data_IF_281523753365
#
_entry.id   IF_281523753365
#
_cell.length_a   1.000
_cell.length_b   1.000
_cell.length_c   1.000
_cell.angle_alpha   90.00
_cell.angle_beta   90.00
_cell.angle_gamma   90.00
#
_symmetry.space_group_name_H-M   'P 1'
#
loop_
_entity.id
_entity.type
_entity.pdbx_description
1 polymer ?
#
# COMPACT_ATOMS: atom_id res chain seq x y z
N UNK A 1 46.30 13.97 -89.94
CA UNK A 1 46.15 15.55 -90.82
C UNK A 1 44.84 15.98 -90.46
N UNK A 2 45.20 17.04 -89.51
CA UNK A 2 44.04 18.08 -89.16
C UNK A 2 43.26 17.89 -88.01
N UNK A 3 43.53 18.68 -87.29
CA UNK A 3 42.65 19.35 -86.13
C UNK A 3 41.58 19.29 -85.83
N UNK A 4 40.44 19.64 -85.21
CA UNK A 4 39.67 20.10 -84.87
C UNK A 4 38.79 19.73 -83.64
N UNK A 5 38.82 20.52 -82.39
CA UNK A 5 37.91 21.89 -81.83
C UNK A 5 36.19 20.79 -81.39
N UNK A 6 36.12 20.25 -79.70
CA UNK A 6 35.60 20.86 -79.15
C UNK A 6 33.51 20.98 -78.92
N UNK A 7 32.89 20.71 -78.39
CA UNK A 7 31.68 20.99 -77.75
C UNK A 7 31.18 20.38 -76.99
N UNK A 8 31.66 21.23 -75.46
CA UNK A 8 30.75 21.42 -74.26
C UNK A 8 30.15 19.54 -73.90
N UNK A 9 30.25 20.03 -72.69
CA UNK A 9 30.14 19.61 -71.36
C UNK A 9 28.57 18.76 -70.92
N UNK A 10 28.31 17.98 -70.46
CA UNK A 10 28.30 17.72 -69.09
C UNK A 10 26.69 17.24 -68.65
N UNK A 11 25.95 16.85 -67.67
CA UNK A 11 26.63 15.55 -66.73
C UNK A 11 25.36 14.55 -66.83
N UNK A 12 25.73 13.65 -66.37
CA UNK A 12 25.53 13.49 -64.69
C UNK A 12 25.54 11.76 -64.56
N UNK A 13 26.69 11.50 -63.71
CA UNK A 13 26.69 9.92 -63.21
C UNK A 13 25.61 9.80 -62.48
N UNK A 14 24.67 8.49 -62.30
CA UNK A 14 24.63 7.43 -61.26
C UNK A 14 24.95 6.12 -60.94
N UNK A 15 26.09 5.43 -60.58
CA UNK A 15 26.16 4.65 -59.98
C UNK A 15 25.46 3.87 -58.78
N UNK A 16 24.36 3.08 -58.85
CA UNK A 16 24.86 2.60 -57.59
C UNK A 16 25.05 1.19 -57.56
N UNK A 17 26.02 0.87 -56.39
CA UNK A 17 26.47 -0.31 -55.40
C UNK A 17 24.67 -0.67 -54.08
N UNK A 18 25.05 -1.91 -54.22
CA UNK A 18 24.75 -2.73 -53.46
C UNK A 18 24.71 -2.57 -52.06
N UNK A 19 23.32 -2.35 -51.39
CA UNK A 19 23.13 -2.15 -49.87
C UNK A 19 23.32 -3.61 -49.33
N UNK A 20 23.90 -4.10 -48.41
CA UNK A 20 23.57 -5.18 -47.61
C UNK A 20 22.94 -4.95 -46.16
N UNK A 21 21.66 -5.65 -45.92
CA UNK A 21 20.56 -5.41 -44.90
C UNK A 21 21.61 -5.96 -43.23
N UNK A 22 21.46 -5.19 -42.80
CA UNK A 22 22.11 -5.46 -41.30
C UNK A 22 21.15 -5.42 -40.57
N UNK A 23 20.45 -6.59 -39.84
CA UNK A 23 19.38 -7.07 -38.73
C UNK A 23 19.58 -6.23 -37.77
N UNK A 24 19.46 -4.88 -37.13
CA UNK A 24 19.57 -4.46 -35.85
C UNK A 24 18.52 -5.14 -35.23
N UNK A 25 18.53 -6.45 -34.37
CA UNK A 25 17.24 -6.85 -33.33
C UNK A 25 17.11 -6.06 -32.51
N UNK A 26 16.16 -5.11 -32.36
CA UNK A 26 15.64 -3.81 -31.72
C UNK A 26 15.31 -5.07 -30.30
N UNK A 27 15.50 -5.32 -29.33
CA UNK A 27 15.26 -6.03 -27.73
C UNK A 27 14.25 -4.83 -27.58
N UNK A 28 13.36 -4.72 -27.76
CA UNK A 28 12.01 -3.94 -26.77
C UNK A 28 12.14 -4.91 -25.97
N UNK A 29 12.34 -3.88 -24.31
CA UNK A 29 12.08 -4.23 -22.87
C UNK A 29 10.34 -4.20 -23.17
N UNK A 30 9.96 -5.46 -22.27
CA UNK A 30 8.61 -5.67 -22.34
C UNK A 30 7.81 -4.72 -21.89
N UNK A 31 7.18 -3.71 -22.52
CA UNK A 31 6.19 -3.08 -22.20
C UNK A 31 5.29 -4.04 -21.37
N UNK A 32 5.01 -3.70 -19.69
CA UNK A 32 4.05 -3.94 -19.43
C UNK A 32 2.71 -3.22 -19.56
N UNK A 33 1.96 -4.14 -20.18
CA UNK A 33 0.63 -3.36 -20.50
C UNK A 33 0.43 -2.82 -19.58
N UNK A 34 -0.60 -1.71 -19.80
CA UNK A 34 -1.41 -0.66 -18.97
C UNK A 34 -2.54 -1.42 -18.08
N UNK A 35 -3.30 -2.40 -19.17
CA UNK A 35 -4.52 -3.30 -18.73
C UNK A 35 -3.76 -4.50 -17.39
N UNK A 36 -2.76 -4.60 -17.66
CA UNK A 36 -1.75 -5.64 -16.88
C UNK A 36 -1.78 -4.63 -15.22
N UNK A 37 -1.18 -3.94 -15.05
CA UNK A 37 -1.16 -3.22 -14.19
C UNK A 37 -2.51 -2.78 -13.36
N UNK A 38 -3.22 -2.53 -13.89
CA UNK A 38 -4.78 -2.20 -13.26
C UNK A 38 -5.04 -3.41 -12.90
N UNK A 39 -5.15 -4.53 -13.63
CA UNK A 39 -5.28 -5.97 -12.80
C UNK A 39 -4.94 -6.11 -11.90
N UNK A 40 -3.60 -6.03 -11.57
CA UNK A 40 -2.92 -6.12 -10.23
C UNK A 40 -3.35 -5.26 -9.19
N UNK A 41 -3.85 -4.40 -9.90
CA UNK A 41 -4.27 -3.19 -8.21
C UNK A 41 -5.61 -3.58 -7.55
N UNK A 42 -6.39 -3.65 -8.91
CA UNK A 42 -8.20 -4.46 -8.67
C UNK A 42 -7.81 -5.29 -7.97
N UNK A 43 -7.05 -6.76 -8.46
CA UNK A 43 -7.00 -7.86 -7.62
C UNK A 43 -6.39 -7.44 -6.23
N UNK A 44 -5.49 -6.61 -6.22
CA UNK A 44 -4.99 -6.79 -4.61
C UNK A 44 -5.93 -5.50 -3.98
N UNK A 45 -6.87 -4.68 -4.44
CA UNK A 45 -8.27 -4.00 -3.61
C UNK A 45 -9.41 -5.43 -3.25
N UNK A 46 -9.59 -6.21 -4.25
CA UNK A 46 -10.40 -7.03 -4.22
C UNK A 46 -9.76 -8.46 -2.97
N UNK A 47 -8.61 -8.24 -2.69
CA UNK A 47 -8.21 -8.97 -1.56
C UNK A 47 -7.54 -8.19 -0.63
N UNK A 48 -8.64 -7.35 -0.56
CA UNK A 48 -8.00 -5.88 1.08
C UNK A 48 -6.47 -5.65 1.24
N UNK A 49 -5.78 -6.38 0.21
CA UNK A 49 -4.52 -6.18 -0.09
C UNK A 49 -3.93 -4.51 0.04
N UNK A 50 -4.91 -3.94 0.77
CA UNK A 50 -4.17 -2.28 0.78
C UNK A 50 -2.55 -1.55 0.65
N UNK A 51 -1.89 -2.15 1.44
CA UNK A 51 -0.62 -1.91 1.10
C UNK A 51 0.03 -2.01 -0.24
N UNK A 52 -0.83 -3.31 -1.31
CA UNK A 52 0.37 -3.82 -2.53
C UNK A 52 -0.81 -2.57 -3.34
N UNK A 53 -2.08 -2.57 -3.02
CA UNK A 53 -3.29 -1.86 -4.20
C UNK A 53 -2.16 -0.25 -4.12
N UNK A 54 -1.68 -0.03 -2.78
CA UNK A 54 -1.20 1.80 -3.11
C UNK A 54 0.54 1.64 -3.23
N UNK A 55 0.80 0.47 -3.34
CA UNK A 55 2.05 0.41 -3.98
C UNK A 55 2.43 0.32 -5.35
N UNK A 56 1.25 -0.35 -5.98
CA UNK A 56 0.68 -1.00 -7.29
C UNK A 56 0.27 0.64 -8.11
N UNK A 57 -0.62 1.22 -7.13
CA UNK A 57 -1.15 2.34 -8.00
C UNK A 57 -0.13 3.17 -7.64
N UNK A 58 0.57 3.75 -6.91
CA UNK A 58 1.58 4.57 -6.94
C UNK A 58 2.86 4.38 -8.21
N UNK A 59 2.99 3.53 -8.50
CA UNK A 59 3.59 2.61 -9.54
C UNK A 59 3.24 3.05 -10.59
N UNK A 60 1.76 3.58 -10.81
CA UNK A 60 1.03 3.48 -12.00
C UNK A 60 1.10 4.75 -12.76
N UNK A 61 1.58 5.17 -14.28
CA UNK A 61 1.74 6.14 -15.07
C UNK A 61 -0.05 7.34 -14.41
N UNK A 62 -0.74 6.63 -14.40
CA UNK A 62 -1.81 7.37 -14.29
C UNK A 62 -1.88 8.12 -12.71
N UNK A 63 -1.96 9.43 -12.29
CA UNK A 63 -2.09 9.65 -10.68
C UNK A 63 -3.51 9.20 -10.00
N UNK A 64 -4.20 9.24 -11.03
CA UNK A 64 -6.05 9.31 -10.40
C UNK A 64 -5.72 7.91 -10.25
N UNK A 65 -5.03 6.32 -10.41
CA UNK A 65 -4.95 5.22 -9.65
C UNK A 65 -4.85 4.91 -8.15
N UNK A 66 -3.65 6.28 -8.02
CA UNK A 66 -3.44 6.23 -6.56
C UNK A 66 -4.42 6.97 -5.42
N UNK A 67 -5.46 7.71 -5.83
CA UNK A 67 -6.40 8.28 -5.30
C UNK A 67 -8.00 7.48 -5.32
N UNK A 68 -7.96 6.41 -6.73
CA UNK A 68 -9.14 5.35 -6.77
C UNK A 68 -8.83 4.71 -5.24
N UNK A 69 -7.25 4.05 -5.23
CA UNK A 69 -7.16 3.15 -4.11
C UNK A 69 -7.45 3.44 -2.68
N UNK A 70 -7.05 4.73 -2.43
CA UNK A 70 -7.20 5.51 -1.31
C UNK A 70 -8.60 5.77 -1.10
N UNK A 71 -9.15 6.17 -1.95
CA UNK A 71 -11.19 6.12 -2.23
C UNK A 71 -11.32 4.55 -1.69
N UNK A 72 -11.21 3.77 -2.39
CA UNK A 72 -12.15 2.40 -2.16
C UNK A 72 -11.74 2.26 -0.42
N UNK A 73 -10.16 2.20 -0.11
CA UNK A 73 -9.62 1.85 1.24
C UNK A 73 -10.76 2.66 2.12
N UNK A 74 -10.86 3.98 1.93
CA UNK A 74 -11.66 4.68 2.80
C UNK A 74 -13.31 4.71 3.09
N UNK A 75 -13.74 3.32 2.00
CA UNK A 75 -15.34 3.50 1.97
C UNK A 75 -15.32 1.85 3.33
N UNK A 76 -14.28 1.49 3.35
CA UNK A 76 -14.31 0.15 4.38
C UNK A 76 -14.34 0.79 5.63
N UNK A 77 -15.15 0.21 6.89
CA UNK A 77 -14.95 0.77 8.21
C UNK A 77 -14.06 0.52 8.35
N UNK A 78 -13.13 1.44 9.33
CA UNK A 78 -12.29 1.38 10.09
C UNK A 78 -11.04 1.51 9.54
N UNK A 79 -11.07 1.73 8.16
CA UNK A 79 -9.49 1.63 7.22
C UNK A 79 -9.11 2.96 7.22
N UNK A 80 -10.35 4.08 7.74
CA UNK A 80 -9.47 5.69 7.57
C UNK A 80 -9.24 6.11 9.04
N UNK A 81 -8.94 7.25 9.28
CA UNK A 81 -8.15 7.83 10.30
C UNK A 81 -9.50 9.10 10.09
N UNK A 82 -9.73 9.91 10.69
CA UNK A 82 -10.55 10.68 11.23
C UNK A 82 -9.56 12.27 10.49
N UNK A 83 -8.49 12.67 10.74
CA UNK A 83 -7.53 13.69 9.80
C UNK A 83 -7.68 13.09 8.32
N UNK A 84 -7.44 11.76 8.01
CA UNK A 84 -7.36 11.45 6.42
C UNK A 84 -8.65 11.17 6.28
N UNK A 85 -9.84 10.79 6.65
CA UNK A 85 -11.02 11.46 5.75
C UNK A 85 -11.36 12.62 5.78
N UNK A 86 -11.00 13.38 6.18
CA UNK A 86 -11.20 14.99 6.19
C UNK A 86 -10.70 15.52 5.29
N UNK A 87 -9.35 14.97 5.29
CA UNK A 87 -8.94 15.51 4.13
C UNK A 87 -9.16 15.33 2.72
N UNK A 88 -9.72 14.02 2.61
CA UNK A 88 -9.97 13.58 1.68
C UNK A 88 -10.94 14.21 1.18
N UNK A 89 -11.90 13.64 1.78
CA UNK A 89 -13.41 14.31 1.52
C UNK A 89 -13.43 16.03 1.11
N UNK A 90 -12.34 17.12 1.90
CA UNK A 90 -12.15 18.30 1.42
C UNK A 90 -12.13 18.29 -0.04
N UNK A 91 -11.02 17.42 -0.24
CA UNK A 91 -10.26 17.81 -1.58
C UNK A 91 -10.92 17.05 -2.97
N UNK A 92 -11.94 16.18 -2.45
CA UNK A 92 -12.67 15.55 -3.27
C UNK A 92 -14.39 15.80 -2.92
N UNK A 93 -14.98 17.04 -2.80
CA UNK A 93 -16.49 17.08 -3.13
C UNK A 93 -17.18 16.67 -3.73
N UNK A 94 -16.50 16.45 -5.00
CA UNK A 94 -17.06 15.87 -6.60
C UNK A 94 -17.38 14.11 -6.87
N UNK A 95 -16.19 13.36 -5.54
CA UNK A 95 -16.30 12.04 -5.31
C UNK A 95 -17.57 11.37 -4.97
N UNK A 96 -18.03 10.44 -5.72
CA UNK A 96 -18.67 9.29 -5.26
C UNK A 96 -19.33 9.03 -4.09
N UNK A 97 -20.39 8.79 -3.22
CA UNK A 97 -20.42 8.21 -1.83
C UNK A 97 -19.92 9.31 -0.54
N UNK A 98 -20.28 10.56 -1.05
CA UNK A 98 -20.08 11.53 -0.16
C UNK A 98 -20.38 11.07 1.26
N UNK A 99 -22.26 10.90 1.36
CA UNK A 99 -22.50 10.48 2.89
C UNK A 99 -21.57 8.95 3.49
N UNK A 100 -21.24 8.12 2.51
CA UNK A 100 -20.88 7.22 3.43
C UNK A 100 -19.39 7.47 4.17
N UNK A 101 -18.36 8.35 3.18
CA UNK A 101 -17.62 9.20 3.31
C UNK A 101 -17.72 9.44 4.91
N UNK A 102 -18.56 10.79 5.14
CA UNK A 102 -19.11 11.41 6.41
C UNK A 102 -19.38 10.40 7.50
N UNK A 103 -20.55 9.34 7.24
CA UNK A 103 -20.14 8.32 8.01
C UNK A 103 -18.95 8.07 8.38
N UNK A 104 -18.13 7.11 7.53
CA UNK A 104 -16.85 6.70 8.20
C UNK A 104 -15.62 7.53 9.26
N UNK A 105 -16.03 9.55 8.70
CA UNK A 105 -15.42 10.16 9.59
C UNK A 105 -15.84 10.58 11.08
N UNK A 106 -16.86 10.14 11.08
CA UNK A 106 -17.85 10.33 12.49
C UNK A 106 -17.42 8.83 12.82
N UNK A 107 -17.25 8.30 13.05
CA UNK A 107 -16.90 6.59 13.38
C UNK A 107 -15.91 6.87 13.92
N UNK A 108 -14.88 7.58 12.85
CA UNK A 108 -13.49 7.68 13.14
C UNK A 108 -13.34 8.96 14.44
N UNK A 109 -14.00 9.96 14.25
CA UNK A 109 -14.02 10.76 15.43
C UNK A 109 -15.05 10.47 16.31
N UNK A 110 -15.31 9.30 16.37
CA UNK A 110 -15.95 8.51 17.70
C UNK A 110 -14.93 7.99 18.79
N UNK A 111 -14.09 7.17 17.46
CA UNK A 111 -13.16 6.08 18.02
C UNK A 111 -12.04 6.84 18.55
N UNK A 112 -11.82 8.15 18.11
CA UNK A 112 -10.85 9.19 18.89
C UNK A 112 -11.03 9.59 19.77
N UNK A 113 -12.21 10.03 20.19
CA UNK A 113 -12.51 10.87 21.30
C UNK A 113 -12.31 9.97 22.99
N UNK A 114 -11.92 8.63 22.50
CA UNK A 114 -10.87 8.00 23.48
C UNK A 114 -9.22 9.15 23.29
N UNK A 115 -9.02 9.86 24.49
CA UNK A 115 -7.87 10.65 24.40
C UNK A 115 -6.85 9.57 23.88
N UNK A 116 -5.74 10.18 22.81
CA UNK A 116 -4.72 9.88 22.18
C UNK A 116 -3.56 10.63 22.16
N UNK A 117 -3.53 11.42 23.04
CA UNK A 117 -2.13 12.22 23.58
C UNK A 117 -1.52 11.52 24.05
N UNK A 118 -0.14 12.20 23.60
CA UNK A 118 1.10 11.62 23.69
C UNK A 118 1.34 11.12 25.54
N UNK A 119 0.10 12.04 26.28
CA UNK A 119 -0.10 11.71 27.99
C UNK A 119 -0.53 10.62 28.28
N UNK A 120 -2.03 10.23 27.36
CA UNK A 120 -2.76 8.96 27.35
C UNK A 120 -2.00 7.71 27.53
N UNK A 121 -0.58 7.89 26.56
CA UNK A 121 -0.09 6.55 25.92
C UNK A 121 1.09 6.60 27.02
N UNK A 122 1.21 6.95 28.31
CA UNK A 122 2.50 6.97 29.04
C UNK A 122 2.82 5.36 30.05
N UNK A 123 1.60 4.92 30.29
CA UNK A 123 0.90 3.90 30.78
C UNK A 123 0.87 2.76 30.30
N UNK A 124 1.71 2.57 29.48
CA UNK A 124 1.45 1.40 28.21
C UNK A 124 0.96 -0.37 28.63
N UNK A 125 1.79 -0.53 29.97
CA UNK A 125 1.14 -1.75 30.86
C UNK A 125 -0.06 -2.24 31.15
N UNK A 126 -0.70 -1.06 31.92
CA UNK A 126 -2.40 -0.49 32.09
C UNK A 126 -3.03 -0.68 30.47
N UNK A 127 -2.39 0.10 29.43
CA UNK A 127 -3.64 0.22 28.64
C UNK A 127 -3.87 -0.89 27.54
N UNK A 128 -5.25 -1.05 27.96
CA UNK A 128 -5.81 -2.02 26.63
C UNK A 128 -4.94 -1.88 25.08
N UNK A 129 -5.45 -3.31 24.60
CA UNK A 129 -4.87 -3.52 22.90
C UNK A 129 -4.81 -2.27 22.00
N UNK A 130 -6.53 -2.46 22.31
CA UNK A 130 -7.13 -1.41 21.47
C UNK A 130 -6.64 0.35 21.42
N UNK A 131 -5.82 0.42 22.79
CA UNK A 131 -5.53 1.81 23.40
C UNK A 131 -4.23 2.10 22.55
N UNK A 132 -3.43 0.65 23.14
CA UNK A 132 -1.98 0.95 22.34
C UNK A 132 -1.64 0.83 20.97
N UNK A 133 -2.88 0.34 19.93
CA UNK A 133 -2.93 0.23 18.83
C UNK A 133 -2.95 2.00 18.33
N UNK A 134 -4.17 2.37 18.69
CA UNK A 134 -4.71 3.97 18.51
C UNK A 134 -2.54 4.85 19.09
N UNK A 135 -2.16 4.69 20.14
CA UNK A 135 -1.34 5.24 20.18
C UNK A 135 -0.05 4.79 19.49
N UNK A 136 0.40 3.75 18.43
CA UNK A 136 1.02 3.13 17.52
C UNK A 136 0.79 4.21 16.64
N UNK A 137 -0.76 4.71 15.98
CA UNK A 137 -0.75 4.91 14.77
C UNK A 137 -0.60 6.48 15.05
N UNK A 138 -0.80 7.01 15.90
CA UNK A 138 -0.37 8.42 16.69
C UNK A 138 0.74 8.69 16.53
N UNK A 139 2.00 7.97 17.04
CA UNK A 139 3.11 7.68 17.06
C UNK A 139 3.91 7.86 15.78
N UNK A 140 2.91 6.83 15.00
CA UNK A 140 3.49 6.95 13.36
C UNK A 140 3.07 8.24 12.72
N UNK A 141 2.07 8.69 12.40
CA UNK A 141 1.99 9.88 12.23
C UNK A 141 2.59 11.29 12.46
N UNK A 142 3.55 10.92 13.41
CA UNK A 142 4.25 12.02 14.63
C UNK A 142 5.41 11.91 14.25
N UNK A 143 5.67 10.78 13.28
CA UNK A 143 7.28 10.19 13.02
C UNK A 143 7.89 10.14 14.25
N UNK A 144 7.07 9.64 15.39
CA UNK A 144 8.02 8.94 16.48
C UNK A 144 7.92 7.84 15.95
N UNK A 145 8.73 7.25 15.11
CA UNK A 145 8.83 5.68 14.89
C UNK A 145 8.86 4.58 16.14
N UNK A 146 10.06 4.80 16.86
CA UNK A 146 10.33 3.62 18.14
C UNK A 146 9.30 3.39 18.46
N UNK A 147 8.81 4.87 19.57
CA UNK A 147 7.15 4.75 20.28
C UNK A 147 5.79 4.22 19.59
N UNK A 148 5.96 4.11 18.21
CA UNK A 148 5.08 3.52 17.44
C UNK A 148 4.81 1.82 17.02
N UNK A 149 5.93 1.66 17.01
CA UNK A 149 7.06 -0.01 17.00
C UNK A 149 6.81 -0.39 18.46
N UNK A 150 6.97 0.16 19.54
CA UNK A 150 6.77 -0.52 20.79
C UNK A 150 5.09 -0.74 21.40
N UNK A 151 4.09 0.27 21.08
CA UNK A 151 2.31 0.42 21.25
C UNK A 151 1.84 -0.82 20.29
N UNK A 152 2.61 -0.79 19.22
CA UNK A 152 2.49 -1.81 18.02
C UNK A 152 2.22 -3.38 18.53
N UNK A 153 3.67 -3.52 19.16
CA UNK A 153 4.09 -4.65 19.52
C UNK A 153 3.42 -4.99 20.70
N UNK A 154 3.45 -3.91 21.69
CA UNK A 154 2.31 -4.21 22.83
C UNK A 154 0.81 -4.56 22.47
N UNK A 155 0.71 -4.32 21.57
CA UNK A 155 -1.03 -4.19 21.23
C UNK A 155 -0.95 -5.58 20.55
N UNK A 156 -0.14 -5.84 19.63
CA UNK A 156 -0.37 -7.46 19.27
C UNK A 156 -0.11 -8.87 20.72
N UNK A 157 1.33 -8.51 21.16
CA UNK A 157 0.74 -9.63 22.38
C UNK A 157 -0.33 -9.62 23.13
N UNK A 158 -0.53 -8.03 23.99
CA UNK A 158 -2.01 -8.27 24.40
C UNK A 158 -3.06 -8.48 24.14
N UNK A 159 -3.69 -8.34 22.64
CA UNK A 159 -4.73 -9.15 22.23
C UNK A 159 -5.42 -8.33 20.94
N UNK A 160 -4.81 -8.10 19.82
CA UNK A 160 -5.99 -7.77 18.85
C UNK A 160 -7.05 -8.39 18.39
N UNK A 161 -8.04 -7.99 17.82
CA UNK A 161 -9.73 -8.39 18.01
C UNK A 161 -9.27 -9.40 16.74
N UNK A 162 -9.84 -10.72 16.87
CA UNK A 162 -9.64 -11.34 15.63
C UNK A 162 -10.07 -10.73 14.27
N UNK A 163 -11.35 -9.86 14.30
CA UNK A 163 -11.84 -9.19 12.76
C UNK A 163 -10.65 -7.88 12.37
N UNK A 164 -10.31 -7.63 13.60
CA UNK A 164 -8.47 -6.67 13.15
C UNK A 164 -7.40 -7.39 12.74
N UNK A 165 -7.26 -8.37 13.41
CA UNK A 165 -5.87 -9.17 13.27
C UNK A 165 -4.97 -9.20 11.99
N UNK A 166 -6.07 -9.41 10.33
CA UNK A 166 -5.82 -9.03 9.35
C UNK A 166 -5.06 -7.54 8.81
N UNK A 167 -5.64 -7.00 9.07
CA UNK A 167 -5.28 -5.45 8.97
C UNK A 167 -4.00 -4.32 9.73
N UNK A 168 -4.63 -5.45 11.01
CA UNK A 168 -2.81 -5.30 11.89
C UNK A 168 -1.47 -5.64 11.03
N UNK A 169 -1.46 -7.08 10.53
CA UNK A 169 -0.84 -8.00 10.33
C UNK A 169 -0.02 -7.16 8.61
N UNK A 170 -1.09 -6.53 8.19
CA UNK A 170 -0.91 -5.36 6.86
C UNK A 170 0.12 -4.36 7.04
N UNK A 171 -0.28 -3.73 8.49
CA UNK A 171 0.52 -2.47 8.94
C UNK A 171 1.60 -3.10 9.41
N UNK A 172 1.56 -3.47 10.51
CA UNK A 172 2.30 -4.12 11.69
C UNK A 172 3.54 -5.08 11.61
N UNK A 173 2.63 -5.89 10.98
CA UNK A 173 3.10 -7.83 10.64
C UNK A 173 4.31 -7.58 10.04
N UNK A 174 5.76 -6.90 10.02
CA UNK A 174 6.79 -6.70 9.70
C UNK A 174 7.78 -6.15 10.40
N UNK A 175 7.26 -5.54 11.72
CA UNK A 175 7.73 -5.22 13.01
C UNK A 175 8.01 -6.04 14.28
N UNK A 176 7.09 -7.33 13.55
CA UNK A 176 6.75 -8.30 14.80
C UNK A 176 7.97 -9.32 14.49
N UNK A 177 8.52 -9.94 15.79
CA UNK A 177 9.65 -10.45 16.38
C UNK A 177 8.72 -12.06 16.34
N UNK A 178 9.85 -13.56 16.35
CA UNK A 178 9.90 -14.47 17.06
C UNK A 178 8.72 -13.99 18.44
N UNK A 179 9.65 -13.91 18.83
CA UNK A 179 9.34 -14.05 20.50
C UNK A 179 8.07 -13.08 20.59
N UNK A 180 7.79 -11.83 19.99
CA UNK A 180 6.32 -11.26 19.95
C UNK A 180 4.99 -12.41 19.51
N UNK A 181 5.64 -13.22 18.52
CA UNK A 181 4.38 -14.30 18.22
C UNK A 181 4.42 -15.47 19.69
N UNK A 182 5.88 -15.64 20.22
CA UNK A 182 5.53 -16.54 20.76
C UNK A 182 5.03 -15.99 22.28
N UNK A 183 5.33 -15.11 23.12
CA UNK A 183 4.16 -14.35 23.69
C UNK A 183 2.73 -14.07 23.57
N UNK A 184 2.02 -13.54 22.34
CA UNK A 184 0.83 -13.99 21.97
C UNK A 184 0.52 -15.42 21.90
N UNK A 185 1.18 -16.08 21.43
CA UNK A 185 0.09 -17.73 21.85
C UNK A 185 0.58 -18.24 23.07
N UNK A 186 1.64 -18.18 24.31
CA UNK A 186 1.63 -18.37 25.39
C UNK A 186 0.12 -17.47 26.05
N UNK A 187 -0.35 -16.43 26.22
CA UNK A 187 -1.55 -15.65 26.41
C UNK A 187 -2.84 -16.10 26.16
N UNK A 188 -2.34 -16.75 24.56
CA UNK A 188 -4.04 -17.40 24.12
C UNK A 188 -3.95 -18.65 24.69
N UNK A 189 -3.29 -19.12 24.77
CA UNK A 189 -3.28 -20.79 25.24
C UNK A 189 -3.52 -21.04 26.90
N UNK A 190 -3.97 -19.67 27.14
CA UNK A 190 -4.43 -19.75 28.77
C UNK A 190 -5.52 -19.09 28.93
N UNK A 191 -6.30 -18.68 27.45
CA UNK A 191 -7.56 -18.14 27.41
C UNK A 191 -8.43 -18.69 26.80
N UNK A 192 -7.83 -19.60 25.78
CA UNK A 192 -8.36 -20.40 24.29
C UNK A 192 -8.40 -21.93 24.84
N UNK A 193 -9.68 -22.47 23.86
CA UNK A 193 -9.85 -24.06 24.06
C UNK A 193 -8.64 -24.75 23.31
N UNK A 194 -7.70 -24.00 22.62
CA UNK A 194 -7.12 -25.15 21.28
C UNK A 194 -7.84 -25.56 20.09
N UNK A 195 -8.73 -25.12 20.01
CA UNK A 195 -9.79 -26.11 18.87
C UNK A 195 -9.07 -25.92 17.30
N UNK A 196 -8.98 -26.67 16.88
CA UNK A 196 -8.59 -26.35 15.15
C UNK A 196 -9.65 -25.05 14.73
N UNK A 197 -8.38 -24.17 14.26
CA UNK A 197 -9.14 -22.76 13.82
C UNK A 197 -9.56 -21.62 15.10
N UNK A 198 -9.21 -21.98 16.31
CA UNK A 198 -8.95 -21.04 17.20
C UNK A 198 -7.73 -20.36 17.40
N UNK A 199 -7.95 -19.03 17.34
CA UNK A 199 -6.93 -18.12 17.58
C UNK A 199 -5.36 -18.56 17.92
N UNK A 200 -5.63 -19.48 19.35
CA UNK A 200 -4.43 -19.95 19.91
C UNK A 200 -3.35 -20.99 18.46
N UNK A 201 -4.16 -21.74 18.29
CA UNK A 201 -4.34 -22.66 16.96
C UNK A 201 -4.17 -21.75 15.16
N UNK A 202 -4.37 -20.99 15.12
CA UNK A 202 -3.78 -19.95 14.48
C UNK A 202 -2.81 -18.69 14.26
N UNK A 203 -2.16 -18.90 15.65
CA UNK A 203 -0.87 -18.41 16.23
C UNK A 203 -0.43 -18.97 16.33
N UNK A 204 0.04 -20.43 16.49
CA UNK A 204 1.20 -21.40 16.29
C UNK A 204 1.53 -21.70 15.19
N UNK A 205 0.88 -21.72 14.31
CA UNK A 205 1.42 -21.86 12.69
C UNK A 205 2.03 -20.68 12.49
N UNK A 206 2.46 -19.72 13.27
CA UNK A 206 3.21 -18.30 12.97
C UNK A 206 4.63 -18.41 14.19
N UNK A 207 4.46 -19.42 14.87
CA UNK A 207 5.97 -19.77 15.35
C UNK A 207 6.84 -20.29 14.61
#
# INVERSE_FOLDING_TARGET
MGDALQGRVALEAHMRPAAAVLSLGLLWPGLVSPGAAAQGILTAVRGERWAEAESLARAHPDPVAHKLVQYLRLLTAGAGLAPELSVFIAQNADWPQQALLARRLQEALAASGRDQSPASCQNRPALPAAQLLRCADAASQAGRVADAVLDARAGWIKGVEPAAEASFLLVWGRILTPDDHWRRFERLAWTDTGQPGSPAAQQARRL
#
